data_IF_087618329350
#
_entry.id   IF_087618329350
#
_cell.length_a   1.000
_cell.length_b   1.000
_cell.length_c   1.000
_cell.angle_alpha   90.00
_cell.angle_beta   90.00
_cell.angle_gamma   90.00
#
_symmetry.space_group_name_H-M   'P 1'
#
loop_
_entity.id
_entity.type
_entity.pdbx_description
1 polymer ?
#
# COMPACT_ATOMS: atom_id res chain seq x y z
N UNK A 1 -5.30 15.88 8.55
CA UNK A 1 -4.95 15.38 7.54
C UNK A 1 -3.03 15.53 7.57
N UNK A 2 -2.63 15.17 8.77
CA UNK A 2 -1.15 15.25 8.80
C UNK A 2 -0.68 13.33 8.52
N UNK A 3 -1.74 12.44 8.57
CA UNK A 3 -1.34 10.83 8.37
C UNK A 3 -0.97 10.46 6.73
N UNK A 4 -1.44 11.49 5.71
CA UNK A 4 -1.14 11.11 4.59
C UNK A 4 0.23 11.97 3.76
N UNK A 5 0.45 12.53 4.77
CA UNK A 5 1.55 13.58 4.48
C UNK A 5 2.83 12.74 4.52
N UNK A 6 2.86 11.66 5.61
CA UNK A 6 4.14 10.80 5.77
C UNK A 6 3.92 9.26 4.65
N UNK A 7 2.84 8.84 3.92
CA UNK A 7 2.69 7.61 3.51
C UNK A 7 3.52 8.30 2.09
N UNK A 8 3.30 9.59 1.22
CA UNK A 8 4.18 10.09 0.19
C UNK A 8 6.01 9.63 0.60
N UNK A 9 6.48 10.07 1.26
CA UNK A 9 7.94 10.34 1.62
C UNK A 9 8.44 8.97 1.57
N UNK A 10 7.64 8.01 2.03
CA UNK A 10 7.85 6.63 2.45
C UNK A 10 7.92 5.69 1.37
N UNK A 11 6.69 6.16 0.37
CA UNK A 11 6.62 5.36 -1.12
C UNK A 11 7.46 5.84 -1.89
N UNK A 12 7.99 7.20 -1.94
CA UNK A 12 9.20 7.67 -2.57
C UNK A 12 10.46 6.96 -2.57
N UNK A 13 10.85 7.08 -1.25
CA UNK A 13 11.84 5.90 -0.84
C UNK A 13 12.22 4.98 -1.23
N UNK A 14 10.72 3.72 -1.10
CA UNK A 14 11.01 2.33 -1.25
C UNK A 14 11.00 2.73 -2.58
N UNK A 15 10.19 3.04 -3.70
CA UNK A 15 10.22 3.09 -5.10
C UNK A 15 11.63 3.53 -5.14
N UNK A 16 12.75 4.36 -4.82
CA UNK A 16 13.99 4.88 -5.29
C UNK A 16 14.77 3.86 -5.16
N UNK A 17 14.61 2.94 -3.84
CA UNK A 17 15.28 1.90 -3.34
C UNK A 17 14.88 0.46 -4.51
N UNK A 18 13.84 0.45 -4.88
CA UNK A 18 13.76 -0.56 -5.96
C UNK A 18 13.88 -0.27 -7.02
N UNK A 19 14.15 0.78 -7.77
CA UNK A 19 14.51 1.46 -8.98
C UNK A 19 16.00 0.71 -8.78
N UNK A 20 17.08 1.41 -7.96
CA UNK A 20 18.40 1.73 -7.41
C UNK A 20 18.61 0.06 -7.33
N UNK A 21 18.25 -1.35 -6.95
CA UNK A 21 18.29 -2.44 -6.58
C UNK A 21 18.08 -2.83 -8.08
N UNK A 22 16.89 -2.48 -8.79
CA UNK A 22 16.97 -3.43 -10.04
C UNK A 22 17.67 -3.35 -10.92
N UNK A 23 18.76 -2.13 -11.11
CA UNK A 23 19.36 -1.29 -12.16
C UNK A 23 20.33 -2.85 -12.63
N UNK A 24 20.88 -3.46 -11.32
CA UNK A 24 22.00 -3.88 -11.95
C UNK A 24 21.80 -6.10 -12.44
N UNK A 25 19.90 -6.33 -12.70
CA UNK A 25 19.42 -7.21 -13.75
C UNK A 25 19.48 -7.52 -14.69
N UNK A 26 20.27 -7.98 -15.83
CA UNK A 26 20.57 -8.30 -17.01
C UNK A 26 19.52 -8.80 -17.52
N UNK A 27 18.26 -8.25 -18.84
CA UNK A 27 17.27 -9.21 -19.17
C UNK A 27 16.05 -8.91 -19.37
N UNK A 28 15.37 -7.58 -18.65
CA UNK A 28 14.35 -7.23 -17.88
C UNK A 28 13.37 -6.42 -19.28
N UNK A 29 12.38 -6.83 -19.41
CA UNK A 29 11.23 -6.30 -20.63
C UNK A 29 11.23 -5.06 -20.80
N UNK A 30 11.35 -4.35 -21.73
CA UNK A 30 11.43 -3.24 -22.67
C UNK A 30 10.25 -1.63 -21.78
N UNK A 31 9.46 -2.44 -20.78
CA UNK A 31 8.86 -1.13 -19.96
C UNK A 31 8.73 -1.27 -18.71
N UNK A 32 10.11 -1.80 -18.00
CA UNK A 32 10.95 -1.90 -16.63
C UNK A 32 11.71 -0.77 -16.40
N UNK A 33 11.45 0.21 -15.27
CA UNK A 33 12.07 0.52 -14.84
C UNK A 33 13.05 0.60 -13.36
N UNK A 34 14.06 0.01 -13.21
CA UNK A 34 14.96 -1.04 -12.32
C UNK A 34 13.58 -2.34 -12.00
N UNK A 35 12.95 -2.61 -10.91
CA UNK A 35 12.47 -3.52 -10.50
C UNK A 35 10.77 -3.18 -10.76
N UNK A 36 10.47 -1.92 -10.46
CA UNK A 36 9.07 -1.20 -10.92
C UNK A 36 8.79 -1.44 -12.60
N UNK A 37 8.02 -2.17 -12.40
CA UNK A 37 7.18 -2.28 -14.22
C UNK A 37 5.83 -1.23 -14.69
N UNK A 38 6.32 -0.48 -15.35
CA UNK A 38 5.62 0.67 -15.39
C UNK A 38 4.40 0.80 -15.99
N UNK A 39 3.52 -0.53 -16.89
CA UNK A 39 2.92 -0.70 -16.86
C UNK A 39 1.56 -1.22 -15.67
N UNK A 40 2.29 -2.14 -15.18
CA UNK A 40 1.84 -2.60 -13.57
C UNK A 40 1.44 -1.38 -12.70
N UNK A 41 2.59 -0.50 -12.67
CA UNK A 41 2.09 1.30 -12.01
C UNK A 41 1.23 1.99 -12.32
N UNK A 42 0.83 1.69 -13.08
CA UNK A 42 -0.54 2.42 -14.25
C UNK A 42 -1.42 1.49 -13.75
N UNK A 43 -2.10 0.39 -13.97
CA UNK A 43 -2.90 -0.21 -13.68
C UNK A 43 -3.42 -0.22 -12.04
N UNK A 44 -2.62 -0.37 -11.08
CA UNK A 44 -2.56 0.18 -9.60
C UNK A 44 -2.87 1.05 -9.59
N UNK A 45 -1.80 2.05 -9.92
CA UNK A 45 -2.82 3.58 -9.82
C UNK A 45 -3.88 4.27 -9.92
N UNK A 46 -4.53 3.37 -11.41
CA UNK A 46 -5.58 3.58 -11.49
C UNK A 46 -7.00 2.70 -11.16
N UNK A 47 -6.40 1.46 -10.89
CA UNK A 47 -7.54 0.90 -9.91
C UNK A 47 -7.07 1.35 -8.21
N UNK A 48 -6.66 1.81 -7.80
CA UNK A 48 -6.74 2.72 -6.66
C UNK A 48 -6.64 3.80 -6.51
N UNK A 49 -6.79 4.53 -7.76
CA UNK A 49 -7.55 6.11 -7.72
C UNK A 49 -9.15 5.84 -7.50
N UNK A 50 -9.42 4.86 -8.19
CA UNK A 50 -10.93 4.29 -8.76
C UNK A 50 -11.87 3.87 -6.96
N UNK A 51 -10.58 3.42 -6.63
CA UNK A 51 -11.39 2.66 -4.91
C UNK A 51 -11.53 3.70 -4.39
N UNK A 52 -10.43 4.52 -3.80
CA UNK A 52 -10.35 5.60 -3.01
C UNK A 52 -11.16 6.33 -2.80
N UNK A 53 -11.98 7.14 -3.40
CA UNK A 53 -13.29 7.84 -3.13
C UNK A 53 -14.40 6.70 -2.56
N UNK A 54 -14.50 5.32 -2.91
CA UNK A 54 -15.53 4.26 -2.78
C UNK A 54 -15.35 4.13 -1.29
N UNK A 55 -13.77 3.98 -1.18
CA UNK A 55 -13.15 3.82 0.71
C UNK A 55 -13.67 4.63 1.50
N UNK A 56 -13.31 5.87 0.89
CA UNK A 56 -13.37 7.08 1.60
C UNK A 56 -15.20 7.45 2.08
N UNK A 57 -16.09 7.36 1.18
CA UNK A 57 -17.09 7.09 1.40
C UNK A 57 -17.76 6.17 2.39
N UNK A 58 -17.29 5.13 2.55
CA UNK A 58 -17.95 3.93 3.26
C UNK A 58 -17.16 4.19 4.38
N UNK A 59 -16.02 4.56 4.57
CA UNK A 59 -15.63 4.98 5.93
C UNK A 59 -16.40 6.50 7.06
N UNK A 60 -16.34 7.39 5.91
CA UNK A 60 -17.22 8.37 6.01
C UNK A 60 -18.78 8.65 6.70
N UNK A 61 -19.65 7.60 6.45
CA UNK A 61 -20.76 6.66 6.60
C UNK A 61 -20.92 5.92 7.75
N UNK A 62 -19.43 5.55 8.48
CA UNK A 62 -19.28 4.84 9.36
C UNK A 62 -19.14 5.41 10.65
N UNK A 63 -20.04 5.05 11.58
CA UNK A 63 -20.37 5.84 12.59
C UNK A 63 -18.98 5.47 13.36
N UNK A 64 -17.85 6.99 14.15
CA UNK A 64 -17.06 6.60 15.28
C UNK A 64 -16.56 5.63 15.94
N UNK A 65 -17.65 4.91 16.40
CA UNK A 65 -17.85 3.94 17.71
C UNK A 65 -17.66 2.49 16.32
N UNK A 66 -18.16 1.98 15.35
CA UNK A 66 -18.26 1.13 14.31
C UNK A 66 -16.21 1.14 13.52
N UNK A 67 -15.98 2.14 13.30
CA UNK A 67 -15.13 2.68 12.88
C UNK A 67 -13.79 1.91 14.29
N UNK A 68 -13.68 2.14 15.42
CA UNK A 68 -12.93 1.79 16.10
C UNK A 68 -13.26 0.66 16.47
N UNK A 69 -13.91 0.03 16.51
CA UNK A 69 -14.48 -1.52 16.76
C UNK A 69 -13.61 -2.72 15.79
N UNK A 70 -13.41 -1.81 14.36
CA UNK A 70 -13.20 -2.78 13.23
C UNK A 70 -11.82 -2.66 13.10
N UNK A 71 -11.00 -1.47 13.28
CA UNK A 71 -9.53 -1.20 13.73
C UNK A 71 -8.96 -1.98 14.94
N UNK A 72 -10.01 -2.17 16.20
CA UNK A 72 -9.34 -3.28 17.22
C UNK A 72 -9.24 -4.53 16.80
N UNK A 73 -10.34 -5.07 16.35
CA UNK A 73 -10.69 -6.45 15.53
C UNK A 73 -9.23 -6.65 14.43
N UNK A 74 -9.35 -5.64 13.57
CA UNK A 74 -8.19 -5.95 12.81
C UNK A 74 -6.94 -6.13 13.25
N UNK A 75 -6.32 -5.17 14.38
CA UNK A 75 -5.35 -5.34 15.41
C UNK A 75 -5.03 -6.79 16.08
N UNK A 76 -6.10 -7.52 16.78
CA UNK A 76 -6.24 -8.33 17.23
C UNK A 76 -5.92 -9.35 16.17
N UNK A 77 -6.74 -9.74 15.17
CA UNK A 77 -6.31 -10.99 13.76
C UNK A 77 -4.64 -10.22 13.17
N UNK A 78 -4.01 -9.43 13.39
CA UNK A 78 -2.79 -8.99 13.21
C UNK A 78 -2.02 -9.63 14.02
N UNK A 79 -1.71 -8.87 15.54
CA UNK A 79 -1.43 -9.86 16.43
C UNK A 79 -1.14 -11.19 16.69
N UNK A 80 -2.31 -11.61 16.53
CA UNK A 80 -2.84 -13.00 17.06
C UNK A 80 -2.02 -13.75 15.32
N UNK A 81 -2.14 -13.53 14.41
CA UNK A 81 -0.99 -13.68 13.61
C UNK A 81 0.09 -14.33 13.31
N UNK A 82 0.53 -12.87 13.85
CA UNK A 82 2.17 -12.61 14.17
C UNK A 82 2.71 -13.74 15.28
N UNK A 83 1.84 -14.12 16.12
CA UNK A 83 2.02 -14.68 17.21
C UNK A 83 2.17 -16.39 16.70
N UNK A 84 0.93 -16.50 16.10
CA UNK A 84 0.76 -17.81 15.36
C UNK A 84 2.10 -18.38 14.15
N UNK A 85 2.15 -17.28 12.98
CA UNK A 85 3.14 -17.39 12.14
C UNK A 85 4.94 -17.70 12.80
N UNK A 86 4.57 -16.68 14.27
CA UNK A 86 6.20 -16.64 14.60
C UNK A 86 6.66 -17.97 15.73
N UNK A 87 5.73 -18.52 15.52
CA UNK A 87 5.95 -19.79 16.90
C UNK A 87 6.23 -21.45 15.90
#
# INVERSE_FOLDING_TARGET
>A
GTSAALGFPIALAGTVGYVVNGWHTPGMPQYTLGFVYVPALLVIAAASMSLAPLGARVAHSMDTRRLRYAFALLLTVLGTNMIVHSV
#
